data_IF_631012072919
#
_entry.id   IF_631012072919
#
_cell.length_a   1.000
_cell.length_b   1.000
_cell.length_c   1.000
_cell.angle_alpha   90.00
_cell.angle_beta   90.00
_cell.angle_gamma   90.00
#
_symmetry.space_group_name_H-M   'P 1'
#
loop_
_entity.id
_entity.type
_entity.pdbx_description
1 polymer ?
#
# COMPACT_ATOMS: atom_id res chain seq x y z
N UNK A 1 4.34 -0.39 -16.80
CA UNK A 1 4.85 -0.83 -15.58
C UNK A 1 6.71 -0.32 -14.96
N UNK A 2 5.88 0.72 -13.74
CA UNK A 2 7.43 0.58 -13.31
C UNK A 2 8.04 -0.43 -12.28
N UNK A 3 9.18 -0.64 -12.52
CA UNK A 3 9.69 -2.11 -11.51
C UNK A 3 10.63 -1.12 -10.19
N UNK A 4 10.27 -1.18 -9.18
CA UNK A 4 10.82 -0.49 -7.86
C UNK A 4 11.29 -1.81 -7.04
N UNK A 5 12.30 -1.35 -6.85
CA UNK A 5 13.04 -2.33 -5.40
C UNK A 5 13.13 -1.90 -4.09
N UNK A 6 12.14 -2.11 -3.17
CA UNK A 6 12.35 -1.55 -2.23
C UNK A 6 12.99 -2.21 -0.59
N UNK A 7 13.94 -1.44 0.59
CA UNK A 7 14.43 -2.53 1.63
C UNK A 7 13.37 -2.57 3.33
N UNK A 8 12.81 -3.67 3.59
CA UNK A 8 12.22 -3.60 4.56
C UNK A 8 12.72 -5.01 5.70
N UNK A 9 12.17 -4.77 6.32
CA UNK A 9 12.60 -5.51 7.73
C UNK A 9 12.24 -7.04 7.47
N UNK A 10 12.84 -8.10 7.51
CA UNK A 10 12.26 -9.20 7.43
C UNK A 10 10.75 -9.43 8.21
N UNK A 11 11.14 -9.38 9.53
CA UNK A 11 9.99 -9.37 10.67
C UNK A 11 8.56 -8.86 9.43
N UNK A 12 8.73 -8.07 9.44
CA UNK A 12 7.95 -7.22 8.82
C UNK A 12 6.75 -7.42 7.80
N UNK A 13 8.24 -7.81 6.94
CA UNK A 13 7.58 -8.66 5.32
C UNK A 13 6.98 -10.05 5.83
N UNK A 14 7.43 -11.01 6.64
CA UNK A 14 6.82 -11.97 6.87
C UNK A 14 5.23 -12.10 7.45
N UNK A 15 4.95 -10.82 8.79
CA UNK A 15 3.69 -10.31 9.30
C UNK A 15 2.74 -10.19 7.87
N UNK A 16 3.28 -9.30 7.05
CA UNK A 16 2.78 -8.44 5.85
C UNK A 16 2.35 -9.59 4.78
N UNK A 17 3.02 -10.77 5.05
CA UNK A 17 2.58 -11.93 3.67
C UNK A 17 1.45 -12.61 4.20
N UNK A 18 1.46 -12.44 5.61
CA UNK A 18 0.36 -13.49 5.98
C UNK A 18 -0.65 -12.64 5.97
N UNK A 19 -0.75 -11.70 6.12
CA UNK A 19 -1.76 -10.50 6.28
C UNK A 19 -2.58 -10.65 4.34
N UNK A 20 -1.48 -10.56 3.81
CA UNK A 20 -1.69 -11.02 2.01
C UNK A 20 -2.13 -11.64 1.83
N UNK A 21 -2.36 -13.24 2.13
CA UNK A 21 -2.78 -14.46 2.26
C UNK A 21 -4.17 -14.52 2.62
N UNK A 22 -4.35 -14.05 3.77
CA UNK A 22 -5.62 -13.86 4.50
C UNK A 22 -6.33 -12.75 3.62
N UNK A 23 -5.83 -11.84 2.54
CA UNK A 23 -6.92 -10.89 1.90
C UNK A 23 -6.99 -11.93 0.30
N UNK A 24 -5.98 -13.01 0.81
CA UNK A 24 -6.30 -13.51 -1.02
C UNK A 24 -5.91 -12.91 -2.07
N UNK A 25 -4.56 -12.36 -1.95
CA UNK A 25 -3.55 -11.59 -2.73
C UNK A 25 -2.65 -11.65 -2.64
N UNK A 26 -1.79 -11.11 -3.62
CA UNK A 26 -0.19 -11.13 -3.92
C UNK A 26 0.11 -9.80 -3.08
N UNK A 27 1.16 -9.45 -2.27
CA UNK A 27 2.39 -8.49 -1.91
C UNK A 27 2.26 -7.57 -2.72
N UNK A 28 2.45 -7.74 -4.15
CA UNK A 28 2.45 -6.35 -4.98
C UNK A 28 1.56 -6.04 -5.03
N UNK A 29 0.37 -6.74 -5.05
CA UNK A 29 -1.17 -6.51 -5.58
C UNK A 29 -1.60 -5.25 -3.84
N UNK A 30 -1.61 -6.23 -2.86
CA UNK A 30 -1.66 -5.46 -2.10
C UNK A 30 -1.23 -4.10 -1.65
N UNK A 31 0.32 -3.88 -2.45
CA UNK A 31 0.66 -3.17 -2.00
C UNK A 31 0.64 -1.70 -2.82
N UNK A 32 -0.33 -2.25 -4.03
CA UNK A 32 -0.62 -1.25 -5.19
C UNK A 32 -1.99 -0.71 -4.86
N UNK A 33 -2.84 -1.65 -3.84
CA UNK A 33 -3.78 -1.23 -3.28
C UNK A 33 -3.97 -0.37 -2.43
N UNK A 34 -2.95 -0.31 -1.32
CA UNK A 34 -2.39 0.40 -0.42
C UNK A 34 -2.14 1.95 -0.74
N UNK A 35 -1.04 2.02 -2.01
CA UNK A 35 -0.51 2.92 -2.78
C UNK A 35 -1.78 3.47 -3.19
N UNK A 36 -2.78 3.35 -3.71
CA UNK A 36 -4.09 4.43 -4.57
C UNK A 36 -4.93 4.53 -3.27
N UNK A 37 -5.02 3.46 -2.09
CA UNK A 37 -5.85 4.50 -1.10
C UNK A 37 -5.30 5.77 -0.86
N UNK A 38 -3.94 5.46 -0.28
CA UNK A 38 -3.04 6.78 0.75
C UNK A 38 -3.00 8.03 -0.15
N UNK A 39 -2.91 7.71 -1.83
CA UNK A 39 -2.95 8.82 -3.08
C UNK A 39 -4.27 9.54 -2.84
N UNK A 40 -5.39 8.71 -2.99
CA UNK A 40 -6.85 9.03 -2.84
C UNK A 40 -7.18 10.17 -1.49
N UNK A 41 -6.67 9.62 -0.14
CA UNK A 41 -7.21 9.93 0.92
C UNK A 41 -6.38 11.26 1.11
N UNK A 42 -5.38 11.35 0.63
CA UNK A 42 -4.39 12.49 0.65
C UNK A 42 -5.03 13.48 -0.29
N UNK A 43 -5.39 13.25 -1.44
CA UNK A 43 -6.54 13.89 -2.40
C UNK A 43 -7.47 14.96 -2.00
N UNK A 44 -8.29 13.93 -1.44
CA UNK A 44 -9.52 14.75 -0.46
C UNK A 44 -8.94 15.18 0.80
N UNK A 45 -8.30 15.10 1.40
CA UNK A 45 -7.78 16.08 2.71
C UNK A 45 -7.41 17.59 2.06
N UNK A 46 -6.27 17.68 0.52
CA UNK A 46 -6.08 18.47 0.08
C UNK A 46 -7.07 19.34 -0.37
N UNK A 47 -8.39 18.74 -0.90
CA UNK A 47 -9.42 19.83 -0.91
C UNK A 47 -10.45 20.21 -0.43
N UNK A 48 -10.43 19.81 0.98
CA UNK A 48 -10.84 20.87 1.60
C UNK A 48 -10.29 21.83 2.63
N UNK A 49 -9.17 21.93 2.25
CA UNK A 49 -8.46 23.52 2.87
C UNK A 49 -8.77 24.55 1.65
N UNK A 50 -9.61 24.50 0.98
CA UNK A 50 -9.64 25.00 0.00
C UNK A 50 -11.37 25.93 -0.38
N UNK A 51 -11.99 25.49 0.25
CA UNK A 51 -13.30 25.85 0.30
C UNK A 51 -13.76 26.71 1.86
#
# INVERSE_FOLDING_TARGET
MTRINITVPEDLLEEFKEYCDSQVRSVSSQIQFFMKQAVESNQKQKGNESS
#
